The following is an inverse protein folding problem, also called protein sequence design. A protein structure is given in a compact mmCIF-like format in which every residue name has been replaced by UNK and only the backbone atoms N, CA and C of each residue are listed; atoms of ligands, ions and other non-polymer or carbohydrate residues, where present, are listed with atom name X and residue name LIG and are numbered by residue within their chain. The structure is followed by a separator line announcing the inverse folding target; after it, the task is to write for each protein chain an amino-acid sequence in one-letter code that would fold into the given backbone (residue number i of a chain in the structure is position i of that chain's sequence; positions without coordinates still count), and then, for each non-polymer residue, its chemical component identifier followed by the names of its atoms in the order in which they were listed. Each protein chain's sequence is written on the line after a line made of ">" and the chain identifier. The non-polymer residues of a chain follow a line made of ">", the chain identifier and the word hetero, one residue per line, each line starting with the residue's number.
data_IF_796746325177
#
_entry.id   IF_796746325177
#
_cell.length_a   1.000
_cell.length_b   1.000
_cell.length_c   1.000
_cell.angle_alpha   90.00
_cell.angle_beta   90.00
_cell.angle_gamma   90.00
#
_symmetry.space_group_name_H-M   'P 1'
#
loop_
_entity.id
_entity.type
_entity.pdbx_description
1 polymer ?
#
# COMPACT_ATOMS: atom_id res chain seq x y z
N UNK A 1 20.68 -27.61 50.23
CA UNK A 1 19.57 -28.53 50.75
C UNK A 1 20.48 -29.23 49.23
N UNK A 2 20.96 -31.11 49.78
CA UNK A 2 20.98 -31.38 48.45
C UNK A 2 19.88 -32.10 47.82
N UNK A 3 20.24 -32.39 46.76
CA UNK A 3 18.91 -31.92 45.99
C UNK A 3 18.15 -31.40 45.11
N UNK A 4 18.39 -29.83 45.14
CA UNK A 4 18.26 -28.97 44.22
C UNK A 4 18.66 -29.09 42.92
N UNK A 5 20.10 -29.29 43.13
CA UNK A 5 20.88 -29.30 41.51
C UNK A 5 20.58 -30.21 40.73
N UNK A 6 20.09 -31.71 41.63
CA UNK A 6 19.74 -32.34 40.34
C UNK A 6 18.49 -33.08 40.36
N UNK A 7 17.25 -32.03 40.85
CA UNK A 7 16.23 -31.54 40.25
C UNK A 7 15.99 -30.51 39.43
N UNK A 8 16.97 -29.45 39.05
CA UNK A 8 17.25 -28.20 38.30
C UNK A 8 17.70 -29.22 37.47
N UNK A 9 18.76 -30.07 37.27
CA UNK A 9 19.84 -30.71 35.89
C UNK A 9 18.57 -31.27 35.06
N UNK A 10 17.59 -32.10 35.89
CA UNK A 10 16.72 -33.17 35.29
C UNK A 10 15.66 -32.40 34.66
N UNK A 11 14.71 -31.43 35.28
CA UNK A 11 13.94 -30.23 34.87
C UNK A 11 14.79 -29.49 33.81
N UNK A 12 15.67 -28.93 33.67
CA UNK A 12 16.82 -28.19 32.43
C UNK A 12 16.56 -29.22 31.09
N UNK A 13 17.25 -30.62 31.37
CA UNK A 13 17.48 -31.45 30.30
C UNK A 13 16.10 -31.94 29.98
N UNK A 14 15.00 -32.17 30.44
CA UNK A 14 13.60 -32.29 30.42
C UNK A 14 13.39 -31.10 29.39
N UNK A 15 13.42 -29.91 29.62
CA UNK A 15 12.86 -29.18 28.88
C UNK A 15 13.98 -28.73 28.01
N UNK A 16 15.09 -29.07 27.48
CA UNK A 16 15.63 -28.90 26.40
C UNK A 16 15.13 -30.08 25.44
N UNK A 17 15.11 -31.45 25.64
CA UNK A 17 14.33 -32.73 25.02
C UNK A 17 13.04 -31.75 24.33
N UNK A 18 11.99 -31.81 25.39
CA UNK A 18 10.49 -31.30 24.79
C UNK A 18 11.22 -29.83 23.81
N UNK A 19 11.45 -29.36 23.92
CA UNK A 19 11.68 -28.03 22.94
C UNK A 19 12.20 -28.42 21.78
N UNK A 20 12.95 -29.58 21.98
CA UNK A 20 14.37 -29.69 20.11
C UNK A 20 12.62 -30.74 19.46
N UNK A 21 12.00 -31.64 21.09
CA UNK A 21 10.82 -32.54 20.08
C UNK A 21 9.59 -32.03 19.79
N UNK A 22 9.18 -30.92 20.11
CA UNK A 22 8.08 -30.00 19.58
C UNK A 22 9.19 -29.03 18.91
N UNK A 23 9.52 -28.32 18.14
CA UNK A 23 10.70 -27.72 17.48
C UNK A 23 10.42 -28.69 16.12
N UNK A 24 10.53 -29.80 16.22
CA UNK A 24 10.74 -30.87 14.97
C UNK A 24 9.18 -31.37 14.37
N UNK A 25 8.41 -31.30 15.79
CA UNK A 25 7.54 -32.42 15.40
C UNK A 25 6.36 -31.09 14.42
N UNK A 26 6.13 -30.25 14.76
CA UNK A 26 5.62 -28.59 14.40
C UNK A 26 5.38 -28.59 13.07
N UNK A 27 6.89 -28.53 12.36
CA UNK A 27 7.21 -28.51 11.20
C UNK A 27 6.76 -29.68 10.16
N UNK A 28 6.92 -31.22 10.41
CA UNK A 28 6.06 -31.98 9.27
C UNK A 28 4.90 -31.91 9.58
N UNK A 29 4.12 -31.75 10.92
CA UNK A 29 2.54 -31.45 11.28
C UNK A 29 2.12 -30.69 10.13
N UNK A 30 2.64 -29.26 10.22
CA UNK A 30 2.48 -28.36 9.42
C UNK A 30 2.27 -28.42 7.80
N UNK A 31 3.37 -29.47 7.60
CA UNK A 31 3.17 -29.79 6.31
C UNK A 31 2.45 -30.62 5.88
N UNK A 32 1.92 -31.67 6.40
CA UNK A 32 1.22 -32.53 6.32
C UNK A 32 -0.56 -31.99 6.38
N UNK A 33 -0.33 -30.81 6.83
CA UNK A 33 -1.91 -30.21 7.35
C UNK A 33 -2.12 -29.30 6.49
N UNK A 34 -0.96 -29.17 5.02
CA UNK A 34 -0.93 -27.80 4.20
C UNK A 34 -1.10 -26.64 4.90
N UNK A 35 -1.03 -26.26 6.12
CA UNK A 35 -0.83 -25.18 6.91
C UNK A 35 0.32 -24.07 6.07
N UNK A 36 1.42 -24.66 5.78
CA UNK A 36 2.47 -24.29 4.82
C UNK A 36 2.28 -23.74 3.77
N UNK A 37 1.89 -22.21 3.42
CA UNK A 37 1.51 -21.85 1.98
C UNK A 37 2.83 -21.29 1.81
N UNK A 38 2.66 -22.23 -0.07
CA UNK A 38 4.11 -21.84 -0.62
C UNK A 38 4.75 -20.80 -0.73
N UNK A 39 5.72 -20.35 -0.46
CA UNK A 39 6.64 -19.44 -0.30
C UNK A 39 6.23 -17.92 -1.71
N UNK A 40 5.53 -17.18 -0.64
CA UNK A 40 4.81 -16.44 -1.66
C UNK A 40 5.47 -16.11 -2.87
N UNK A 41 4.76 -15.95 -4.41
CA UNK A 41 6.01 -15.67 -5.22
C UNK A 41 6.42 -14.71 -5.34
N UNK A 42 7.34 -14.73 -5.17
CA UNK A 42 8.76 -13.55 -5.05
C UNK A 42 7.86 -12.13 -5.22
N UNK A 43 7.72 -12.07 -3.46
CA UNK A 43 8.03 -11.02 -2.99
C UNK A 43 9.41 -10.68 -4.02
N UNK A 44 9.35 -9.66 -5.14
CA UNK A 44 10.42 -8.47 -5.38
C UNK A 44 10.23 -7.76 -3.49
N UNK A 45 11.42 -8.17 -3.16
CA UNK A 45 11.41 -7.68 -1.68
C UNK A 45 11.87 -6.11 -2.31
N UNK A 46 10.40 -5.54 -2.14
CA UNK A 46 11.02 -3.81 -2.17
C UNK A 46 11.59 -3.96 -0.76
N UNK A 47 13.25 -3.31 -0.91
CA UNK A 47 13.70 -2.55 0.07
C UNK A 47 12.85 -1.42 -0.21
N UNK A 48 12.53 -1.06 1.37
CA UNK A 48 11.68 0.42 1.52
C UNK A 48 12.18 1.42 1.65
N UNK A 49 13.84 1.08 0.78
CA UNK A 49 14.12 2.71 1.14
C UNK A 49 14.77 3.18 -0.14
N UNK A 50 14.41 2.82 -1.47
CA UNK A 50 14.08 4.39 -2.56
C UNK A 50 13.78 5.34 -1.88
N UNK A 51 11.93 5.06 -1.76
CA UNK A 51 11.26 6.17 -1.83
C UNK A 51 11.16 7.26 -0.09
N UNK A 52 12.38 6.33 1.20
CA UNK A 52 12.26 7.31 2.51
C UNK A 52 13.78 7.81 1.96
N UNK A 53 14.21 7.89 1.10
CA UNK A 53 15.50 8.83 0.74
C UNK A 53 15.25 9.57 -0.40
N UNK A 54 14.10 9.22 -1.40
CA UNK A 54 13.96 10.46 -1.97
C UNK A 54 12.38 11.11 -0.94
N UNK A 55 12.02 10.93 -0.24
CA UNK A 55 11.14 11.60 0.80
C UNK A 55 9.35 11.47 -0.31
N UNK A 56 9.25 10.29 -0.97
CA UNK A 56 7.93 10.09 -1.84
C UNK A 56 7.29 9.08 -1.20
N UNK A 57 5.77 9.74 -1.29
CA UNK A 57 4.77 8.80 -1.35
C UNK A 57 3.83 8.14 -2.51
N UNK A 58 3.30 7.22 -2.30
CA UNK A 58 2.64 6.95 -3.01
C UNK A 58 1.05 6.75 -2.73
N UNK A 59 0.27 7.46 -3.55
CA UNK A 59 -1.20 8.07 -3.47
C UNK A 59 -1.93 6.81 -4.46
N UNK A 60 -2.96 6.03 -4.01
CA UNK A 60 -3.74 5.32 -4.90
C UNK A 60 -5.22 6.03 -4.86
N UNK A 61 -5.84 6.37 -6.13
CA UNK A 61 -7.19 6.70 -6.25
C UNK A 61 -7.62 5.93 -7.29
N UNK A 62 -8.92 5.57 -6.55
CA UNK A 62 -10.47 5.10 -7.41
C UNK A 62 -11.23 5.97 -7.92
N UNK A 63 -11.67 5.96 -9.20
CA UNK A 63 -12.65 7.01 -9.99
C UNK A 63 -13.39 6.18 -9.56
N UNK A 64 -14.57 6.50 -8.42
CA UNK A 64 -16.19 6.34 -8.34
C UNK A 64 -16.97 6.48 -8.96
N UNK A 65 -18.18 5.55 -9.25
CA UNK A 65 -19.23 5.90 -9.92
C UNK A 65 -19.65 7.60 -9.49
N UNK A 66 -19.76 8.68 -10.85
CA UNK A 66 -20.67 9.97 -10.07
C UNK A 66 -19.22 10.83 -9.89
N UNK A 67 -18.06 10.52 -9.84
CA UNK A 67 -16.72 11.38 -9.65
C UNK A 67 -17.08 12.08 -11.09
N UNK A 68 -16.50 13.61 -10.72
CA UNK A 68 -16.40 14.57 -12.25
C UNK A 68 -14.61 14.25 -12.69
N UNK A 69 -14.16 12.94 -11.99
CA UNK A 69 -12.90 12.62 -12.67
C UNK A 69 -13.03 12.36 -14.07
N UNK A 70 -14.15 11.25 -13.83
CA UNK A 70 -14.38 11.00 -15.60
C UNK A 70 -14.32 11.93 -16.35
N UNK A 71 -13.48 11.35 -17.24
CA UNK A 71 -13.50 12.41 -18.77
C UNK A 71 -12.52 13.22 -18.78
N UNK A 72 -12.07 13.45 -17.72
CA UNK A 72 -10.71 14.69 -17.35
C UNK A 72 -9.73 14.11 -17.76
N UNK A 73 -8.21 15.22 -18.39
CA UNK A 73 -7.41 14.69 -18.69
C UNK A 73 -6.62 14.31 -17.65
N UNK A 74 -5.21 14.10 -17.58
CA UNK A 74 -4.13 13.91 -16.70
C UNK A 74 -3.84 15.03 -16.72
N UNK A 75 -3.22 16.11 -17.77
CA UNK A 75 -2.88 16.95 -17.86
C UNK A 75 -3.78 18.11 -16.92
N UNK A 76 -5.22 18.12 -17.61
CA UNK A 76 -6.18 18.84 -16.62
C UNK A 76 -6.29 18.44 -15.18
N UNK A 77 -5.47 17.68 -14.61
CA UNK A 77 -5.56 17.75 -13.08
C UNK A 77 -4.33 18.49 -12.34
N UNK A 78 -3.57 19.35 -13.20
CA UNK A 78 -2.70 20.22 -12.37
C UNK A 78 -1.98 20.19 -11.03
N UNK A 79 -1.34 18.61 -11.46
CA UNK A 79 -0.94 18.51 -10.22
C UNK A 79 0.19 19.54 -9.46
N UNK A 80 0.33 19.24 -8.11
CA UNK A 80 1.56 20.22 -7.66
C UNK A 80 3.12 19.52 -8.59
N UNK A 81 4.02 20.63 -8.37
CA UNK A 81 5.21 19.91 -8.79
C UNK A 81 6.31 18.76 -7.92
N UNK A 82 6.35 17.75 -8.20
CA UNK A 82 6.29 16.65 -7.31
C UNK A 82 5.52 15.81 -7.33
N UNK A 83 4.55 15.71 -7.77
CA UNK A 83 3.66 14.67 -7.94
C UNK A 83 3.15 14.24 -8.81
N UNK A 84 2.96 13.58 -9.79
CA UNK A 84 2.51 13.13 -11.04
C UNK A 84 1.74 11.24 -10.99
N UNK A 85 1.08 11.34 -11.70
CA UNK A 85 0.05 9.88 -12.44
C UNK A 85 1.39 8.75 -13.36
N UNK A 86 1.17 7.73 -12.16
CA UNK A 86 2.79 6.86 -12.83
C UNK A 86 2.02 5.39 -13.30
N UNK A 87 0.95 5.56 -13.06
CA UNK A 87 0.20 4.37 -13.96
C UNK A 87 -1.52 4.49 -13.58
N UNK A 88 -2.09 4.03 -14.73
CA UNK A 88 -3.77 4.03 -14.65
C UNK A 88 -4.13 2.65 -14.69
N UNK A 89 -4.90 1.68 -13.78
CA UNK A 89 -5.75 0.15 -14.25
C UNK A 89 -6.84 0.76 -14.09
N UNK A 90 -6.76 0.20 -15.38
CA UNK A 90 -8.37 0.12 -16.06
C UNK A 90 -8.88 -1.11 -16.65
N UNK A 91 -9.79 -1.36 -16.42
CA UNK A 91 -10.57 -3.13 -16.39
C UNK A 91 -9.44 -4.43 -16.78
N UNK A 92 -8.81 -4.32 -15.11
CA UNK A 92 -7.38 -5.31 -14.76
C UNK A 92 -6.13 -4.98 -15.88
N UNK A 93 -5.96 -4.15 -16.87
CA UNK A 93 -4.83 -3.78 -17.45
C UNK A 93 -4.38 -2.18 -16.88
N UNK A 94 -3.01 -2.13 -16.59
CA UNK A 94 -2.33 -1.22 -16.33
C UNK A 94 -1.81 -0.78 -17.61
N UNK A 95 -1.73 0.51 -17.28
CA UNK A 95 -1.08 1.34 -18.49
C UNK A 95 -0.22 2.24 -17.51
N UNK A 96 0.79 3.38 -19.09
CA UNK A 96 1.20 4.20 -18.25
C UNK A 96 0.50 5.49 -18.84
N UNK A 97 0.11 6.62 -18.15
CA UNK A 97 -0.67 7.44 -19.25
C UNK A 97 -0.13 8.79 -19.55
N UNK A 98 -0.11 8.99 -21.21
CA UNK A 98 0.30 10.26 -21.41
C UNK A 98 -0.66 11.43 -20.97
N UNK A 99 0.13 12.42 -21.18
CA UNK A 99 -1.00 13.75 -20.82
C UNK A 99 -2.14 13.91 -20.99
N UNK A 100 -2.57 13.71 -22.26
CA UNK A 100 -3.59 13.60 -22.90
C UNK A 100 -4.90 12.18 -22.90
N UNK A 101 -4.30 11.34 -21.64
CA UNK A 101 -4.81 10.34 -21.16
C UNK A 101 -6.41 11.05 -20.23
N UNK A 102 -7.66 10.55 -21.04
CA UNK A 102 -8.83 10.60 -20.49
C UNK A 102 -8.93 9.74 -19.36
N UNK A 103 -8.92 10.10 -18.10
CA UNK A 103 -9.58 9.34 -16.81
C UNK A 103 -11.20 8.91 -16.93
N UNK A 104 -11.83 7.78 -16.63
CA UNK A 104 -12.92 6.95 -16.93
C UNK A 104 -13.26 6.69 -15.42
N UNK A 105 -14.49 6.10 -15.26
CA UNK A 105 -15.25 5.68 -14.07
C UNK A 105 -14.53 4.24 -13.89
N UNK A 106 -14.03 4.12 -12.82
CA UNK A 106 -13.58 2.67 -12.78
C UNK A 106 -12.39 2.44 -12.68
N UNK A 107 -10.97 3.34 -12.93
CA UNK A 107 -9.90 3.62 -13.12
C UNK A 107 -9.77 3.69 -11.57
N UNK A 108 -8.31 3.20 -12.09
CA UNK A 108 -6.98 3.11 -10.90
C UNK A 108 -6.25 3.65 -10.63
N UNK A 109 -5.95 4.77 -10.33
CA UNK A 109 -4.67 5.86 -10.55
C UNK A 109 -3.82 5.55 -9.35
N UNK A 110 -2.50 5.26 -9.88
CA UNK A 110 -1.04 4.96 -9.06
C UNK A 110 -0.47 6.80 -9.19
N UNK A 111 -0.39 7.66 -8.29
CA UNK A 111 -0.04 8.62 -7.87
C UNK A 111 1.32 8.57 -7.28
N UNK A 112 2.86 9.05 -7.42
CA UNK A 112 3.78 9.59 -6.76
C UNK A 112 3.58 11.34 -6.37
N UNK A 113 3.81 11.25 -4.92
CA UNK A 113 4.07 12.95 -4.61
C UNK A 113 5.08 12.44 -3.65
N UNK A 114 6.53 13.62 -3.81
CA UNK A 114 7.14 14.38 -2.50
C UNK A 114 6.17 14.63 -1.42
N UNK A 115 6.55 14.25 0.27
CA UNK A 115 6.23 14.31 1.36
C UNK A 115 5.89 15.64 1.87
N UNK A 116 6.49 17.30 0.92
CA UNK A 116 6.02 18.06 1.09
C UNK A 116 4.79 18.49 -0.02
N UNK A 117 4.32 17.65 -0.77
CA UNK A 117 2.86 18.48 -1.65
C UNK A 117 2.04 17.14 -1.66
N UNK A 118 2.38 16.21 -0.66
CA UNK A 118 1.26 15.18 -0.53
C UNK A 118 -0.03 15.18 -0.31
N UNK A 119 -0.33 16.49 1.20
CA UNK A 119 -1.41 16.64 1.22
C UNK A 119 -2.02 17.63 0.21
N UNK A 120 -1.39 18.42 -0.64
CA UNK A 120 -1.93 19.75 -1.58
C UNK A 120 -2.25 18.34 -2.74
N UNK A 121 -1.19 17.09 -2.82
CA UNK A 121 -2.08 16.39 -4.16
C UNK A 121 -3.14 15.72 -3.90
N UNK A 122 -3.44 15.66 -2.45
CA UNK A 122 -5.14 14.49 -2.43
C UNK A 122 -6.09 15.99 -2.23
N UNK A 123 -5.79 16.91 -1.62
CA UNK A 123 -6.72 17.74 -2.19
C UNK A 123 -7.08 18.42 -3.40
N UNK A 124 -5.95 18.26 -3.55
CA UNK A 124 -6.19 18.65 -5.30
C UNK A 124 -6.91 17.76 -6.58
N UNK A 125 -6.63 16.78 -5.91
CA UNK A 125 -7.58 15.20 -6.26
C UNK A 125 -9.15 15.06 -5.78
N UNK A 126 -9.20 15.72 -4.25
CA UNK A 126 -10.45 15.43 -4.09
C UNK A 126 -11.12 16.54 -4.21
N UNK A 127 -10.64 18.16 -5.43
CA UNK A 127 -11.46 19.34 -5.86
C UNK A 127 -11.71 18.54 -6.61
N UNK A 128 -10.65 18.04 -7.39
CA UNK A 128 -11.52 17.66 -9.25
C UNK A 128 -12.41 16.69 -9.09
N UNK A 129 -12.38 15.84 -7.94
CA UNK A 129 -13.28 14.17 -7.99
C UNK A 129 -14.50 15.23 -7.45
N UNK A 130 -14.82 16.35 -6.74
CA UNK A 130 -16.10 16.81 -6.29
C UNK A 130 -16.78 18.33 -7.53
N UNK A 131 -15.86 18.40 -8.64
CA UNK A 131 -16.10 19.70 -9.10
C UNK A 131 -15.28 19.74 -10.66
N UNK A 132 -14.92 18.54 -11.00
CA UNK A 132 -14.37 18.63 -12.34
C UNK A 132 -12.76 19.65 -12.46
N UNK A 133 -12.79 19.57 -13.88
CA UNK A 133 -11.60 20.28 -14.64
C UNK A 133 -11.49 21.61 -13.89
N UNK A 134 -12.70 22.37 -13.40
CA UNK A 134 -12.94 23.80 -12.72
C UNK A 134 -13.02 24.14 -11.26
N UNK A 135 -12.66 23.00 -10.61
CA UNK A 135 -12.69 23.02 -8.87
C UNK A 135 -12.15 24.02 -8.77
N UNK A 136 -10.87 24.93 -8.54
CA UNK A 136 -10.44 26.03 -8.14
C UNK A 136 -11.15 27.17 -8.63
N UNK A 137 -11.89 27.35 -9.90
CA UNK A 137 -12.84 28.56 -10.04
C UNK A 137 -14.48 28.24 -9.54
N UNK A 138 -15.13 27.52 -8.89
CA UNK A 138 -15.75 26.62 -7.96
C UNK A 138 -15.48 27.30 -6.44
N UNK A 139 -14.28 27.29 -6.28
CA UNK A 139 -14.02 27.41 -4.74
C UNK A 139 -14.18 26.34 -4.23
N UNK A 140 -13.51 24.90 -4.95
CA UNK A 140 -13.60 23.77 -4.45
C UNK A 140 -11.93 23.68 -3.81
N UNK A 141 -11.67 23.66 -2.92
CA UNK A 141 -10.24 23.45 -2.45
C UNK A 141 -9.67 21.87 -1.40
N UNK A 142 -10.71 21.18 -1.66
CA UNK A 142 -10.93 19.83 -1.16
C UNK A 142 -10.43 19.76 0.13
N UNK A 143 -10.93 20.73 0.59
CA UNK A 143 -10.88 20.24 2.38
C UNK A 143 -11.77 18.95 3.08
N UNK A 144 -11.35 18.91 4.09
CA UNK A 144 -12.12 17.69 4.80
C UNK A 144 -13.53 18.37 5.58
N UNK A 145 -14.68 18.12 5.21
CA UNK A 145 -16.08 18.76 5.99
C UNK A 145 -15.77 17.96 7.56
N UNK A 146 -15.53 18.15 8.69
CA UNK A 146 -15.49 17.51 9.79
C UNK A 146 -17.06 17.78 9.79
N UNK A 147 -17.89 16.64 10.04
CA UNK A 147 -18.97 16.42 9.97
C UNK A 147 -19.57 15.45 11.67
#
# INVERSE_FOLDING_TARGET
>A
MPGADRLFDVVFVLVVIFTLLQASTLAPVARRLGVTAPAEAAEIRVETAPLERMRADLLQLEVPPGSRLGGVHVDELRLPVGASVTLVLRDGVGFVPGPDTRLKVGDSLLIVATAGVRDETERRLRAVSRRGRLARWFGEYGEDRDD
#
